data_IF_390923748357
#
_entry.id   IF_390923748357
#
_cell.length_a   1.000
_cell.length_b   1.000
_cell.length_c   1.000
_cell.angle_alpha   90.00
_cell.angle_beta   90.00
_cell.angle_gamma   90.00
#
_symmetry.space_group_name_H-M   'P 1'
#
loop_
_entity.id
_entity.type
_entity.pdbx_description
1 polymer ?
#
# COMPACT_ATOMS: atom_id res chain seq x y z
N UNK A 1 -9.39 4.23 -13.46
CA UNK A 1 -9.73 3.00 -12.61
C UNK A 1 -8.75 1.73 -12.01
N UNK A 2 -7.77 1.50 -13.27
CA UNK A 2 -6.92 0.22 -13.14
C UNK A 2 -5.84 0.12 -12.13
N UNK A 3 -5.47 1.63 -12.01
CA UNK A 3 -4.48 1.85 -10.97
C UNK A 3 -5.15 1.56 -9.09
N UNK A 4 -6.25 2.38 -9.16
CA UNK A 4 -7.12 2.28 -7.75
C UNK A 4 -7.31 0.88 -7.41
N UNK A 5 -7.56 -0.17 -8.32
CA UNK A 5 -7.53 -1.50 -8.70
C UNK A 5 -6.53 -2.41 -8.41
N UNK A 6 -5.61 -1.75 -8.35
CA UNK A 6 -4.34 -2.39 -8.29
C UNK A 6 -4.02 -2.15 -6.73
N UNK A 7 -4.07 -0.91 -6.67
CA UNK A 7 -3.33 -0.18 -4.82
C UNK A 7 -4.29 -1.31 -3.99
N UNK A 8 -5.70 -1.49 -4.22
CA UNK A 8 -6.69 -1.81 -2.90
C UNK A 8 -5.90 -3.69 -3.01
N UNK A 9 -5.73 -3.97 -4.23
CA UNK A 9 -5.74 -5.49 -4.15
C UNK A 9 -3.78 -6.22 -3.53
N UNK A 10 -3.09 -4.70 -3.34
CA UNK A 10 -1.90 -5.23 -3.08
C UNK A 10 -1.85 -5.90 -1.63
N UNK A 11 -1.32 -6.45 -1.58
CA UNK A 11 -0.99 -7.74 -0.05
C UNK A 11 0.56 -7.95 -0.02
N UNK A 12 0.45 -7.63 1.28
CA UNK A 12 2.05 -8.05 1.79
C UNK A 12 2.32 -9.20 1.59
N UNK A 13 3.91 -9.45 1.38
CA UNK A 13 4.44 -11.08 1.03
C UNK A 13 5.50 -11.50 2.15
N UNK A 14 5.59 -12.12 3.19
CA UNK A 14 6.48 -12.59 3.85
C UNK A 14 7.77 -13.08 3.75
N UNK A 15 7.94 -13.12 2.22
CA UNK A 15 9.47 -13.53 1.88
C UNK A 15 10.32 -13.20 1.50
N UNK A 16 10.02 -11.09 1.34
CA UNK A 16 10.97 -10.26 1.19
C UNK A 16 11.13 -9.45 2.27
N UNK A 17 12.09 -8.93 2.41
CA UNK A 17 12.07 -7.58 3.82
C UNK A 17 10.85 -6.37 3.93
N UNK A 18 10.86 -6.73 4.85
CA UNK A 18 9.32 -5.13 5.26
C UNK A 18 9.71 -3.51 4.40
N UNK A 19 10.93 -3.48 4.31
CA UNK A 19 11.32 -2.27 3.63
C UNK A 19 10.88 -2.34 2.09
N UNK A 20 11.21 -3.55 1.65
CA UNK A 20 10.83 -3.55 0.24
C UNK A 20 9.15 -3.35 -0.23
N UNK A 21 8.09 -4.12 0.66
CA UNK A 21 7.49 -3.81 0.39
C UNK A 21 6.61 -2.65 0.71
N UNK A 22 7.12 -1.60 1.63
CA UNK A 22 6.83 0.05 1.77
C UNK A 22 7.28 0.62 0.64
N UNK A 23 8.33 0.06 -0.13
CA UNK A 23 8.53 0.79 -1.59
C UNK A 23 8.17 0.73 -2.73
N UNK A 24 7.48 -0.85 -2.48
CA UNK A 24 6.11 -1.30 -3.42
C UNK A 24 5.11 -0.69 -3.43
N UNK A 25 4.42 -0.34 -2.01
CA UNK A 25 3.37 0.74 -1.54
C UNK A 25 3.83 2.13 -1.87
N UNK A 26 4.57 2.19 -1.67
CA UNK A 26 5.14 3.66 -2.24
C UNK A 26 4.64 4.11 -3.83
N UNK A 27 5.52 3.72 -4.56
CA UNK A 27 5.46 3.37 -5.76
C UNK A 27 3.90 3.51 -6.34
N UNK A 28 3.55 2.72 -5.68
CA UNK A 28 2.12 2.79 -5.99
C UNK A 28 1.26 3.47 -6.07
N UNK A 29 1.42 4.17 -4.55
CA UNK A 29 0.80 5.54 -4.08
C UNK A 29 1.45 6.98 -5.19
N UNK A 30 2.51 6.84 -5.85
CA UNK A 30 2.82 7.88 -6.23
C UNK A 30 2.59 7.93 -8.15
N UNK A 31 2.35 6.98 -8.17
CA UNK A 31 1.59 6.71 -9.20
C UNK A 31 0.18 6.89 -9.09
N UNK A 32 -0.32 6.53 -8.27
CA UNK A 32 -1.80 7.47 -8.10
C UNK A 32 -2.03 9.08 -8.00
N UNK A 33 -1.16 8.99 -6.78
CA UNK A 33 -0.85 11.14 -7.00
C UNK A 33 -0.71 11.95 -8.30
N UNK A 34 0.33 11.11 -9.56
CA UNK A 34 1.03 11.56 -10.31
C UNK A 34 -0.25 11.86 -11.51
N UNK A 35 -1.47 10.74 -11.15
CA UNK A 35 -2.71 11.22 -11.86
C UNK A 35 -3.64 11.81 -11.34
N UNK A 36 -3.71 12.71 -10.49
CA UNK A 36 -4.33 13.23 -9.33
C UNK A 36 -5.03 13.25 -8.81
N UNK A 37 -4.87 11.56 -7.83
CA UNK A 37 -5.72 11.03 -6.78
C UNK A 37 -5.11 11.05 -5.20
N UNK A 38 -5.77 12.30 -4.75
CA UNK A 38 -5.03 12.40 -3.65
C UNK A 38 -6.00 11.59 -2.26
N UNK A 39 -5.62 10.97 -1.29
CA UNK A 39 -6.10 10.14 -0.35
C UNK A 39 -5.61 11.58 0.96
N UNK A 40 -6.76 11.54 1.98
CA UNK A 40 -6.50 12.09 2.96
C UNK A 40 -5.23 11.15 3.86
N UNK A 41 -4.01 11.74 4.76
CA UNK A 41 -3.54 10.84 5.46
C UNK A 41 -3.75 9.81 6.01
N UNK A 42 -5.36 10.07 6.61
CA UNK A 42 -5.80 9.04 7.66
C UNK A 42 -6.63 7.82 6.67
N UNK A 43 -6.90 7.89 5.48
CA UNK A 43 -7.64 7.35 4.59
C UNK A 43 -5.70 6.52 4.10
N UNK A 44 -5.09 6.89 3.76
CA UNK A 44 -3.65 6.69 3.76
C UNK A 44 -3.27 5.73 4.90
N UNK A 45 -3.18 6.36 6.08
CA UNK A 45 -2.74 4.88 6.99
C UNK A 45 -3.35 4.14 7.20
N UNK A 46 -4.95 4.02 6.74
CA UNK A 46 -6.02 2.71 6.59
C UNK A 46 -5.53 1.80 5.83
N UNK A 47 -4.83 2.42 4.30
CA UNK A 47 -4.02 1.36 3.56
C UNK A 47 -3.20 0.50 3.59
N UNK A 48 -2.31 1.34 4.45
CA UNK A 48 -0.76 1.11 4.80
C UNK A 48 -1.24 -0.29 6.27
N UNK A 49 -2.04 -0.02 6.83
CA UNK A 49 -2.38 -1.10 7.82
C UNK A 49 -3.29 -2.50 7.13
N UNK A 50 -3.92 -2.33 6.66
CA UNK A 50 -4.48 -3.32 5.93
C UNK A 50 -3.48 -4.21 4.90
N UNK A 51 -2.57 -3.22 4.13
CA UNK A 51 -1.83 -4.15 3.33
C UNK A 51 -0.72 -4.85 3.68
N UNK A 52 -0.37 -4.55 5.33
CA UNK A 52 0.79 -5.21 6.34
C UNK A 52 -0.41 -5.89 7.43
N UNK A 53 -1.25 -5.75 7.19
CA UNK A 53 -2.63 -6.72 8.07
C UNK A 53 -1.73 -8.06 8.47
N UNK A 54 -1.33 -9.14 7.75
CA UNK A 54 -0.32 -10.44 7.89
C UNK A 54 0.65 -10.48 8.84
N UNK A 55 0.95 -8.78 8.77
CA UNK A 55 2.78 -8.62 9.47
C UNK A 55 2.28 -8.54 10.74
N UNK A 56 0.87 -7.90 11.26
CA UNK A 56 1.13 -7.12 12.54
C UNK A 56 -0.07 -8.54 13.27
N UNK A 57 -0.63 -9.58 12.83
CA UNK A 57 -1.08 -11.05 13.20
C UNK A 57 0.20 -11.94 13.88
N UNK A 58 1.25 -11.17 13.14
CA UNK A 58 2.11 -11.88 13.59
C UNK A 58 3.52 -11.51 14.85
N UNK A 59 2.77 -10.36 15.43
CA UNK A 59 3.60 -9.28 16.50
C UNK A 59 2.90 -9.74 17.69
#
# INVERSE_FOLDING_TARGET
>A
MYLLKNFVKLKYKNETPITYHLSEFQGHFDQLSGICIKFDEFLLGLFILNYLFDLWETF
#
